data_IF_295425327556
#
_entry.id   IF_295425327556
#
_cell.length_a   1.000
_cell.length_b   1.000
_cell.length_c   1.000
_cell.angle_alpha   90.00
_cell.angle_beta   90.00
_cell.angle_gamma   90.00
#
_symmetry.space_group_name_H-M   'P 1'
#
loop_
_entity.id
_entity.type
_entity.pdbx_description
1 polymer ?
#
# COMPACT_ATOMS: atom_id res chain seq x y z
N UNK A 1 -4.58 -13.22 9.38
CA UNK A 1 -5.08 -12.03 10.27
C UNK A 1 -4.99 -10.78 9.31
N UNK A 2 -5.56 -9.86 9.24
CA UNK A 2 -5.93 -8.52 9.26
C UNK A 2 -4.92 -7.56 10.06
N UNK A 3 -3.60 -7.14 9.30
CA UNK A 3 -2.67 -6.00 10.26
C UNK A 3 -4.05 -5.10 10.67
N UNK A 4 -3.44 -4.77 11.68
CA UNK A 4 -4.23 -3.69 12.87
C UNK A 4 -2.98 -1.98 12.27
N UNK A 5 -4.17 -1.79 11.55
CA UNK A 5 -3.14 -0.39 11.22
C UNK A 5 -3.10 0.61 12.62
N UNK A 6 -1.88 1.32 12.95
CA UNK A 6 -2.10 1.61 13.94
C UNK A 6 -1.88 2.64 13.53
N UNK A 7 -2.50 4.39 14.20
CA UNK A 7 -2.12 5.92 13.71
C UNK A 7 -1.30 6.20 15.04
N UNK A 8 0.29 6.26 15.11
CA UNK A 8 0.68 6.96 16.66
C UNK A 8 1.29 8.49 16.55
N UNK A 9 1.31 8.99 17.18
CA UNK A 9 2.09 10.79 16.91
C UNK A 9 3.34 10.11 16.08
N UNK A 10 4.23 9.44 16.17
CA UNK A 10 5.22 9.46 15.59
C UNK A 10 4.99 8.84 14.07
N UNK A 11 4.22 8.04 14.24
CA UNK A 11 3.86 7.80 12.35
C UNK A 11 3.24 8.60 11.80
N UNK A 12 2.52 9.89 12.25
CA UNK A 12 2.17 10.79 11.76
C UNK A 12 3.22 11.86 11.64
N UNK A 13 4.04 12.00 12.56
CA UNK A 13 4.91 12.81 11.98
C UNK A 13 6.01 12.13 11.03
N UNK A 14 6.11 10.40 10.79
CA UNK A 14 6.82 10.53 9.35
C UNK A 14 5.97 10.55 8.58
N UNK A 15 4.68 10.51 8.48
CA UNK A 15 3.55 10.68 7.48
C UNK A 15 3.78 11.81 6.55
N UNK A 16 3.78 12.84 7.51
CA UNK A 16 4.15 14.37 7.38
C UNK A 16 4.98 14.35 6.63
N UNK A 17 6.30 13.93 7.16
CA UNK A 17 7.69 14.11 6.19
C UNK A 17 7.71 13.20 4.83
N UNK A 18 7.16 12.45 4.99
CA UNK A 18 6.77 11.90 3.60
C UNK A 18 6.35 13.01 2.82
N UNK A 19 5.29 13.37 3.36
CA UNK A 19 4.30 14.52 1.99
C UNK A 19 5.17 15.64 1.58
N UNK A 20 5.62 16.02 2.70
CA UNK A 20 5.89 16.94 2.83
C UNK A 20 7.83 16.91 1.69
N UNK A 21 8.05 15.85 1.24
CA UNK A 21 9.37 15.72 0.65
C UNK A 21 9.24 14.96 -0.52
N UNK A 22 8.13 14.10 -0.67
CA UNK A 22 7.83 13.62 -1.81
C UNK A 22 6.14 14.01 -2.20
N UNK A 23 6.34 14.35 -3.64
CA UNK A 23 5.61 14.29 -4.63
C UNK A 23 5.45 13.83 -5.62
N UNK A 24 4.21 12.74 -5.63
CA UNK A 24 3.79 11.45 -6.96
C UNK A 24 3.90 12.81 -8.17
N UNK A 25 3.08 13.51 -8.44
CA UNK A 25 2.91 14.62 -9.37
C UNK A 25 4.20 14.86 -9.87
N UNK A 26 5.00 15.47 -9.61
CA UNK A 26 6.82 15.57 -10.21
C UNK A 26 7.55 14.02 -10.23
N UNK A 27 7.60 13.66 -9.76
CA UNK A 27 8.19 12.42 -9.77
C UNK A 27 7.49 11.24 -10.99
N UNK A 28 6.16 10.96 -10.93
CA UNK A 28 5.22 10.49 -12.04
C UNK A 28 4.59 11.45 -13.08
N UNK A 29 5.34 12.63 -13.88
CA UNK A 29 5.08 13.27 -14.46
C UNK A 29 4.19 12.89 -15.88
N UNK A 30 3.12 13.43 -16.08
CA UNK A 30 1.81 13.48 -16.88
C UNK A 30 0.96 11.99 -16.32
N UNK A 31 0.94 11.20 -15.36
CA UNK A 31 0.45 10.58 -14.49
C UNK A 31 -0.97 11.12 -13.98
N UNK A 32 -0.60 11.97 -13.38
CA UNK A 32 -1.88 12.31 -12.67
C UNK A 32 -1.53 14.08 -11.49
N UNK A 33 -2.13 15.03 -11.94
CA UNK A 33 -2.05 16.19 -11.78
C UNK A 33 -2.29 16.94 -10.57
N UNK A 34 -2.72 16.40 -9.75
CA UNK A 34 -3.30 16.63 -8.80
C UNK A 34 -3.85 15.49 -7.34
N UNK A 35 -3.03 14.58 -7.65
CA UNK A 35 -2.70 14.11 -6.48
C UNK A 35 -1.97 14.19 -4.93
N UNK A 36 -2.53 14.28 -4.11
CA UNK A 36 -2.61 15.00 -2.54
C UNK A 36 -2.68 13.60 -1.49
N UNK A 37 -1.67 14.46 -0.34
CA UNK A 37 -1.91 13.26 0.49
C UNK A 37 -2.59 12.98 1.22
N UNK A 38 -2.98 12.42 2.33
CA UNK A 38 -4.15 11.91 2.93
C UNK A 38 -3.31 11.86 4.35
N UNK A 39 -3.07 12.59 5.25
CA UNK A 39 -2.07 12.46 6.80
C UNK A 39 -3.44 12.47 7.72
N UNK A 40 -5.02 12.22 7.49
CA UNK A 40 -5.60 11.27 8.46
C UNK A 40 -5.28 10.18 8.87
N UNK A 41 -6.24 9.72 9.73
CA UNK A 41 -6.29 7.91 10.13
C UNK A 41 -6.76 6.83 8.86
N UNK A 42 -7.09 7.65 8.05
CA UNK A 42 -8.13 6.99 6.84
C UNK A 42 -7.13 6.93 5.76
N UNK A 43 -5.93 7.73 5.52
CA UNK A 43 -4.90 8.27 4.47
C UNK A 43 -3.86 7.13 4.47
N UNK A 44 -3.74 6.38 5.79
CA UNK A 44 -2.43 5.70 5.91
C UNK A 44 -2.24 4.76 7.35
N UNK A 45 -1.02 4.72 7.61
CA UNK A 45 -0.63 4.58 8.81
C UNK A 45 0.26 3.35 9.43
N UNK A 46 0.47 2.90 10.21
CA UNK A 46 1.42 2.16 10.39
C UNK A 46 0.70 0.64 10.21
N UNK A 47 1.47 -0.35 9.63
CA UNK A 47 0.76 -1.46 9.30
C UNK A 47 2.16 -2.47 9.97
N UNK A 48 1.56 -3.67 10.92
CA UNK A 48 2.32 -4.68 11.14
C UNK A 48 1.47 -6.40 10.53
N UNK A 49 2.67 -6.89 10.28
CA UNK A 49 2.29 -8.45 9.60
C UNK A 49 2.92 -9.13 10.77
N UNK A 50 2.41 -9.46 11.57
CA UNK A 50 3.50 -10.53 12.63
C UNK A 50 3.16 -12.08 12.10
N UNK A 51 4.32 -12.63 12.52
CA UNK A 51 4.17 -14.05 12.29
C UNK A 51 3.52 -14.28 14.27
N UNK A 52 2.29 -15.28 13.92
CA UNK A 52 1.96 -15.67 15.56
C UNK A 52 1.66 -17.22 15.41
N UNK A 53 2.34 -17.74 16.32
CA UNK A 53 1.94 -19.04 17.07
C UNK A 53 2.18 -20.07 15.28
N UNK A 54 3.39 -19.79 14.95
CA UNK A 54 3.32 -20.48 13.43
C UNK A 54 2.83 -20.54 12.25
N UNK A 55 1.44 -19.76 11.71
CA UNK A 55 0.81 -19.53 11.28
C UNK A 55 1.50 -17.70 10.91
N UNK A 56 2.27 -17.62 9.43
CA UNK A 56 2.60 -16.52 9.10
C UNK A 56 1.63 -15.49 8.68
N UNK A 57 1.54 -14.24 9.25
CA UNK A 57 0.92 -13.08 8.29
C UNK A 57 1.01 -12.87 7.18
N UNK A 58 -0.25 -12.75 6.20
CA UNK A 58 -0.01 -12.65 4.93
C UNK A 58 -0.69 -11.69 4.46
N UNK A 59 -0.81 -10.80 3.07
CA UNK A 59 -1.88 -10.46 2.46
C UNK A 59 -2.16 -11.14 1.07
N UNK A 60 -2.98 -11.75 0.88
CA UNK A 60 -3.34 -12.11 -0.57
C UNK A 60 -2.93 -11.22 -1.74
N UNK A 61 -3.21 -11.30 -2.80
CA UNK A 61 -2.87 -10.67 -3.73
C UNK A 61 -4.20 -9.94 -4.37
N UNK A 62 -4.07 -8.71 -4.64
CA UNK A 62 -5.47 -7.82 -4.46
C UNK A 62 -4.74 -6.77 -5.49
N UNK A 63 -5.73 -6.03 -5.39
CA UNK A 63 -5.79 -4.63 -5.92
C UNK A 63 -7.05 -3.55 -4.69
N UNK A 64 -6.32 -2.69 -4.42
CA UNK A 64 -6.76 -1.38 -3.72
C UNK A 64 -7.98 -1.18 -3.53
N UNK A 65 -8.68 -0.54 -2.67
CA UNK A 65 -10.21 -0.08 -3.02
C UNK A 65 -9.53 1.29 -3.50
N UNK A 66 -10.49 2.01 -4.76
CA UNK A 66 -10.59 3.14 -5.05
C UNK A 66 -11.13 4.03 -4.17
N UNK A 67 -11.75 4.16 -3.70
CA UNK A 67 -12.77 4.94 -3.06
C UNK A 67 -12.02 4.94 -1.75
N UNK A 68 -12.01 6.61 -1.01
CA UNK A 68 -12.03 6.85 0.10
C UNK A 68 -12.90 6.25 0.82
N UNK A 69 -12.45 5.84 2.30
CA UNK A 69 -13.31 5.28 3.32
C UNK A 69 -14.36 6.63 4.06
N UNK A 70 -14.14 7.33 4.11
CA UNK A 70 -14.81 8.97 4.58
C UNK A 70 -15.10 9.59 3.52
N UNK A 71 -14.05 10.05 2.71
CA UNK A 71 -14.49 11.42 1.49
C UNK A 71 -14.79 10.35 -0.01
N UNK A 72 -15.62 9.37 -0.10
CA UNK A 72 -15.81 8.90 -0.83
C UNK A 72 -15.81 9.83 -2.69
N UNK A 73 -15.77 10.89 -2.78
CA UNK A 73 -15.28 11.73 -3.98
C UNK A 73 -13.78 11.55 -4.44
N UNK A 74 -13.51 11.02 -3.08
CA UNK A 74 -11.55 10.82 -3.71
C UNK A 74 -11.88 9.43 -4.27
N UNK A 75 -10.65 9.36 -4.94
CA UNK A 75 -9.71 7.92 -5.55
C UNK A 75 -8.38 8.36 -5.38
N UNK A 76 -8.08 6.93 -4.60
CA UNK A 76 -6.71 6.56 -5.07
C UNK A 76 -6.16 6.49 -5.68
N UNK A 77 -4.99 7.16 -5.86
CA UNK A 77 -3.83 7.67 -6.97
C UNK A 77 -2.40 6.16 -6.90
N UNK A 78 -1.85 6.56 -5.48
CA UNK A 78 -0.66 6.01 -5.26
C UNK A 78 -0.99 5.57 -4.06
N UNK A 79 -0.22 4.43 -3.87
CA UNK A 79 0.46 4.04 -2.46
C UNK A 79 1.95 4.08 -2.25
N UNK A 80 2.19 5.16 -1.23
CA UNK A 80 3.70 5.11 -0.74
C UNK A 80 4.14 4.43 0.62
N UNK A 81 4.81 3.39 0.74
CA UNK A 81 4.75 2.42 1.60
C UNK A 81 6.18 2.39 2.32
N UNK A 82 6.87 3.03 3.28
CA UNK A 82 7.70 3.39 3.78
C UNK A 82 8.23 1.67 5.06
N UNK A 83 9.28 1.24 4.59
CA UNK A 83 9.70 0.10 5.73
C UNK A 83 10.68 0.32 6.99
N UNK A 84 9.77 0.09 7.77
CA UNK A 84 10.43 0.56 8.82
C UNK A 84 10.71 -1.20 10.05
N UNK A 85 11.01 -2.11 9.73
CA UNK A 85 11.92 -2.74 10.40
C UNK A 85 13.21 -3.24 10.02
N UNK A 86 14.01 -3.11 10.78
CA UNK A 86 15.59 -3.11 10.76
C UNK A 86 15.79 -4.54 10.10
N UNK A 87 15.15 -5.97 11.01
CA UNK A 87 15.65 -6.80 10.25
C UNK A 87 14.40 -7.34 9.81
N UNK A 88 15.25 -8.05 8.62
CA UNK A 88 14.08 -8.61 7.53
C UNK A 88 14.43 -10.19 7.10
N UNK A 89 14.07 -10.32 5.99
CA UNK A 89 14.52 -11.67 5.38
C UNK A 89 13.42 -11.32 3.90
N UNK A 90 13.47 -12.36 3.02
CA UNK A 90 12.63 -12.28 1.58
C UNK A 90 11.05 -12.59 1.97
N UNK A 91 11.08 -13.16 3.25
CA UNK A 91 8.84 -12.97 3.09
C UNK A 91 8.25 -12.03 3.33
N UNK A 92 9.26 -10.86 4.12
CA UNK A 92 8.57 -9.44 3.77
C UNK A 92 9.09 -8.64 2.17
N UNK A 93 8.79 -9.13 1.16
CA UNK A 93 9.06 -8.53 0.07
C UNK A 93 7.56 -8.29 -0.04
N UNK A 94 7.53 -6.97 -1.26
CA UNK A 94 6.37 -6.60 -1.81
C UNK A 94 6.02 -7.54 -3.19
N UNK A 95 5.52 -7.97 -3.53
CA UNK A 95 5.07 -8.98 -4.55
C UNK A 95 4.10 -7.90 -5.52
N UNK A 96 4.11 -7.75 -6.64
CA UNK A 96 3.31 -7.19 -7.97
C UNK A 96 3.46 -8.17 -9.07
N UNK A 97 2.11 -7.95 -9.01
CA UNK A 97 1.47 -8.88 -10.68
C UNK A 97 0.59 -7.97 -11.33
N UNK A 98 0.51 -8.10 -12.74
CA UNK A 98 0.19 -7.30 -13.78
C UNK A 98 -1.30 -7.87 -14.16
N UNK A 99 -1.67 -9.13 -13.36
CA UNK A 99 -3.11 -9.77 -13.82
C UNK A 99 -3.01 -10.77 -14.58
N UNK A 100 -1.95 -11.13 -15.39
CA UNK A 100 -1.46 -11.46 -16.58
C UNK A 100 -0.28 -12.70 -16.62
N UNK A 101 0.54 -11.90 -16.30
CA UNK A 101 1.92 -13.15 -15.70
C UNK A 101 2.61 -12.24 -14.74
N UNK A 102 3.58 -12.46 -14.35
CA UNK A 102 4.91 -12.01 -13.12
C UNK A 102 5.05 -10.86 -13.51
N UNK A 103 6.15 -10.43 -13.58
CA UNK A 103 5.37 -9.19 -11.73
C UNK A 103 7.21 -9.18 -11.27
N UNK A 104 7.13 -8.20 -10.61
CA UNK A 104 8.17 -8.24 -9.78
C UNK A 104 8.49 -8.71 -7.84
N UNK A 105 9.42 -8.56 -7.74
CA UNK A 105 9.31 -9.17 -6.27
C UNK A 105 10.44 -7.58 -5.87
N UNK A 106 9.96 -6.80 -4.71
CA UNK A 106 10.50 -5.47 -4.21
C UNK A 106 10.85 -5.94 -3.07
N UNK A 107 12.55 -6.08 -3.30
CA UNK A 107 12.61 -6.69 -1.60
C UNK A 107 12.78 -5.48 -0.41
N UNK A 108 12.50 -6.10 0.27
CA UNK A 108 12.16 -5.22 1.51
C UNK A 108 13.36 -4.78 2.08
N UNK A 109 13.39 -3.09 2.09
CA UNK A 109 14.99 -2.86 2.82
C UNK A 109 14.28 -1.88 3.67
N UNK A 110 15.06 -1.51 4.99
CA UNK A 110 14.58 -0.49 6.28
C UNK A 110 15.07 0.85 5.06
N UNK A 111 14.59 1.52 5.75
CA UNK A 111 14.12 2.86 5.52
C UNK A 111 13.93 3.20 3.93
N UNK A 112 13.55 2.45 3.26
CA UNK A 112 13.02 2.23 1.74
C UNK A 112 12.08 2.67 2.01
N UNK A 113 11.56 4.01 0.58
CA UNK A 113 10.08 4.25 0.14
C UNK A 113 9.48 3.56 -1.06
N UNK A 114 8.77 2.73 -1.02
CA UNK A 114 8.38 1.98 -2.30
C UNK A 114 7.19 2.67 -2.60
N UNK A 115 6.90 3.03 -4.13
CA UNK A 115 5.58 3.80 -4.62
C UNK A 115 5.60 3.47 -5.51
N UNK A 116 4.01 2.77 -5.97
CA UNK A 116 3.45 2.75 -6.94
C UNK A 116 1.71 3.40 -7.60
N UNK A 117 1.87 3.21 -8.85
CA UNK A 117 0.30 3.67 -8.84
C UNK A 117 -0.94 2.69 -8.73
N UNK A 118 -1.69 3.29 -8.36
CA UNK A 118 -3.01 2.53 -7.80
C UNK A 118 -4.30 2.38 -9.32
N UNK A 119 -4.07 1.13 -9.82
CA UNK A 119 -4.90 0.56 -10.86
C UNK A 119 -5.66 -0.31 -10.61
N UNK A 120 -6.90 -0.50 -11.69
CA UNK A 120 -7.37 -2.40 -11.88
C UNK A 120 -6.00 -2.99 -12.01
N UNK A 121 -4.88 -3.23 -12.26
CA UNK A 121 -4.14 -3.59 -12.85
C UNK A 121 -2.61 -3.90 -11.82
N UNK A 122 -3.10 -2.81 -10.71
CA UNK A 122 -1.73 -3.07 -9.65
C UNK A 122 -1.75 -4.18 -8.63
N UNK A 123 -2.38 -5.47 -8.92
CA UNK A 123 -1.97 -6.31 -8.26
C UNK A 123 -0.85 -6.45 -7.31
N UNK A 124 -0.89 -6.81 -6.23
CA UNK A 124 0.30 -6.73 -5.08
C UNK A 124 -0.17 -7.73 -3.77
N UNK A 125 0.91 -7.99 -3.31
CA UNK A 125 0.27 -8.75 -2.15
C UNK A 125 2.06 -9.21 -1.04
N UNK A 126 1.49 -9.90 -0.36
CA UNK A 126 2.54 -10.46 0.33
C UNK A 126 2.72 -11.44 0.97
N UNK A 127 3.55 -12.34 0.94
CA UNK A 127 3.80 -13.61 1.03
C UNK A 127 3.64 -14.21 2.45
N UNK A 128 3.32 -15.09 2.39
CA UNK A 128 3.80 -15.64 4.10
C UNK A 128 4.52 -15.56 4.79
N UNK A 129 4.99 -14.88 6.23
CA UNK A 129 6.29 -14.75 6.87
C UNK A 129 6.37 -15.46 7.37
N UNK A 130 7.30 -16.06 7.11
CA UNK A 130 8.03 -17.37 7.64
C UNK A 130 8.91 -17.41 8.65
N UNK A 131 9.96 -16.13 8.98
CA UNK A 131 10.14 -16.21 9.97
C UNK A 131 9.55 -15.32 11.42
N UNK A 132 10.11 -15.53 11.95
CA UNK A 132 9.88 -15.06 13.97
C UNK A 132 10.06 -13.63 13.70
N UNK A 133 10.02 -13.12 12.91
CA UNK A 133 10.23 -11.60 12.84
C UNK A 133 8.74 -10.78 12.53
N UNK A 134 8.79 -9.58 13.04
CA UNK A 134 7.32 -9.03 12.36
C UNK A 134 7.77 -7.69 11.07
N UNK A 135 7.08 -7.83 9.99
CA UNK A 135 7.39 -6.79 9.23
C UNK A 135 6.13 -5.63 9.45
N UNK A 136 6.95 -4.76 9.65
CA UNK A 136 6.22 -3.59 10.05
C UNK A 136 6.49 -2.09 8.30
N UNK A 137 5.13 -1.64 8.47
CA UNK A 137 5.58 -0.79 7.06
C UNK A 137 4.36 0.65 7.96
N UNK A 138 4.89 1.70 6.90
CA UNK A 138 3.94 2.85 7.20
C UNK A 138 3.61 3.11 5.84
N UNK A 139 2.01 3.25 5.59
CA UNK A 139 1.80 4.19 4.59
C UNK A 139 1.44 5.48 4.35
N UNK A 140 1.76 6.23 3.51
CA UNK A 140 0.78 7.38 3.16
C UNK A 140 0.59 6.98 1.30
N UNK A 141 -1.43 7.87 1.55
CA UNK A 141 -1.55 7.16 0.62
C UNK A 141 -2.60 8.43 -0.06
N UNK A 142 -1.97 8.80 -1.44
CA UNK A 142 -2.33 10.04 -2.37
C UNK A 142 -3.47 9.73 -3.29
N UNK A 143 -4.00 11.00 -2.75
CA UNK A 143 -5.82 11.11 -3.58
C UNK A 143 -5.71 11.88 -4.49
N UNK A 144 -6.83 11.75 -5.29
CA UNK A 144 -7.70 12.88 -6.26
C UNK A 144 -8.91 13.38 -6.19
N UNK A 145 -9.72 13.84 -6.31
CA UNK A 145 -10.94 14.28 -6.96
C UNK A 145 -11.38 13.64 -7.51
N UNK A 146 -12.31 12.49 -7.78
CA UNK A 146 -13.04 11.99 -8.69
C UNK A 146 -14.13 13.10 -9.66
N UNK A 147 -13.93 12.80 -11.24
CA UNK A 147 -15.17 13.06 -12.22
C UNK A 147 -16.56 12.00 -11.33
N UNK A 148 -17.32 12.89 -12.27
CA UNK A 148 -18.91 11.73 -12.09
C UNK A 148 -18.40 10.41 -12.66
N UNK A 149 -17.98 10.31 -13.50
CA UNK A 149 -17.30 9.19 -14.57
C UNK A 149 -16.90 8.11 -14.04
N UNK A 150 -15.75 8.69 -13.54
CA UNK A 150 -14.86 7.77 -12.16
C UNK A 150 -15.44 7.32 -11.02
N UNK A 151 -16.90 8.14 -11.15
CA UNK A 151 -17.72 7.55 -9.59
C UNK A 151 -18.49 6.14 -9.89
N UNK A 152 -18.58 6.30 -11.11
CA UNK A 152 -19.76 5.63 -11.68
C UNK A 152 -18.96 4.00 -11.80
N UNK A 153 -17.27 3.86 -11.62
CA UNK A 153 -16.98 2.68 -12.35
C UNK A 153 -16.34 2.11 -10.75
N UNK A 154 -15.28 3.36 -9.71
CA UNK A 154 -14.60 3.15 -9.07
C UNK A 154 -14.91 1.98 -7.96
N UNK A 155 -13.79 1.34 -7.73
CA UNK A 155 -13.64 0.01 -6.56
C UNK A 155 -13.96 0.31 -5.60
N UNK A 156 -15.69 0.14 -4.64
CA UNK A 156 -15.19 0.40 -2.83
C UNK A 156 -14.92 -0.24 -2.18
N UNK A 157 -14.76 -1.22 -2.68
CA UNK A 157 -13.47 -2.11 -2.01
C UNK A 157 -12.43 -2.98 -2.86
N UNK A 158 -11.45 -3.72 -1.91
CA UNK A 158 -10.92 -4.08 -2.84
C UNK A 158 -10.67 -5.36 -2.89
N UNK A 159 -10.33 -5.56 -4.14
CA UNK A 159 -10.54 -6.83 -5.10
C UNK A 159 -9.21 -8.15 -4.72
N UNK A 160 -10.08 -9.18 -4.01
CA UNK A 160 -8.63 -10.21 -4.15
C UNK A 160 -8.62 -11.17 -5.52
N UNK A 161 -7.63 -11.96 -5.75
CA UNK A 161 -7.70 -13.00 -6.30
C UNK A 161 -6.94 -14.12 -6.10
N UNK A 162 -7.53 -15.12 -5.70
CA UNK A 162 -6.80 -16.37 -5.16
C UNK A 162 -6.11 -17.30 -6.32
N UNK A 163 -6.17 -16.71 -7.33
CA UNK A 163 -5.49 -17.96 -8.53
C UNK A 163 -4.31 -17.10 -8.62
N UNK A 164 -3.95 -15.83 -8.43
CA UNK A 164 -2.83 -15.18 -8.15
C UNK A 164 -1.77 -15.54 -7.47
N UNK A 165 -0.51 -16.56 -7.93
CA UNK A 165 0.09 -17.17 -6.41
C UNK A 165 1.47 -16.03 -6.19
N UNK A 166 1.99 -16.79 -5.13
CA UNK A 166 3.81 -15.83 -4.91
C UNK A 166 4.59 -16.28 -5.73
N UNK A 167 4.55 -17.25 -6.08
CA UNK A 167 5.40 -18.39 -7.19
C UNK A 167 6.63 -17.30 -8.50
#
# INVERSE_FOLDING_TARGET
SKGRALTTPAALTIMDYIAANFDPNVAFQGLTDKAFPDLSYYGGGMMNTPNKGGEGGHLGMHVDADVHAVNTDWKREYSAILCISEEYDSSFDLLIHNGSSCHSRIPYRFNRLNVFKCSENSWHGLPEITSGMERKTLGVMYWSKMTEQEKSTARVKAKFNDRLDFS
#
